data_IF_700836742783
#
_entry.id   IF_700836742783
#
_cell.length_a   1.000
_cell.length_b   1.000
_cell.length_c   1.000
_cell.angle_alpha   90.00
_cell.angle_beta   90.00
_cell.angle_gamma   90.00
#
_symmetry.space_group_name_H-M   'P 1'
#
loop_
_entity.id
_entity.type
_entity.pdbx_description
1 polymer ?
#
# COMPACT_ATOMS: atom_id res chain seq x y z
N UNK A 1 -3.37 -5.08 -7.78
CA UNK A 1 -3.51 -4.16 -6.68
C UNK A 1 -5.41 -3.88 -6.55
N UNK A 2 -5.39 -5.50 -5.55
CA UNK A 2 -6.88 -5.58 -5.63
C UNK A 2 -7.32 -5.25 -3.93
N UNK A 3 -8.61 -4.55 -4.42
CA UNK A 3 -9.11 -4.37 -3.28
C UNK A 3 -9.67 -5.04 -2.33
N UNK A 4 -9.79 -6.67 -2.54
CA UNK A 4 -10.68 -7.23 -1.47
C UNK A 4 -9.03 -7.94 -0.96
N UNK A 5 -8.03 -7.69 -2.18
CA UNK A 5 -6.63 -8.74 -1.67
C UNK A 5 -5.40 -7.95 -0.98
N UNK A 6 -5.89 -6.43 -0.15
CA UNK A 6 -4.95 -5.40 -0.42
C UNK A 6 -3.51 -6.04 0.29
N UNK A 7 -2.62 -5.85 -0.10
CA UNK A 7 -1.06 -6.42 0.53
C UNK A 7 -0.01 -5.40 0.49
N UNK A 8 1.08 -5.59 1.81
CA UNK A 8 2.06 -4.28 1.42
C UNK A 8 2.88 -4.39 0.26
N UNK A 9 2.42 -2.64 -0.45
CA UNK A 9 3.33 -2.63 -1.85
C UNK A 9 4.66 -2.45 -1.13
N UNK A 10 5.57 -2.79 -2.80
CA UNK A 10 7.48 -2.39 -3.05
C UNK A 10 7.27 -0.67 -2.87
N UNK A 11 8.17 -0.53 -2.34
CA UNK A 11 8.74 0.90 -2.34
C UNK A 11 9.00 1.36 -3.79
N UNK A 12 8.21 2.61 -4.13
CA UNK A 12 9.07 2.74 -5.47
C UNK A 12 8.05 2.38 -6.59
N UNK A 13 7.25 1.27 -6.66
CA UNK A 13 6.05 0.86 -7.22
C UNK A 13 5.10 1.83 -8.25
N UNK A 14 5.04 3.25 -7.94
CA UNK A 14 4.75 3.84 -8.70
C UNK A 14 5.92 4.13 -9.58
N UNK A 15 6.69 4.51 -9.82
CA UNK A 15 7.60 4.07 -11.04
C UNK A 15 7.67 3.04 -12.09
N UNK A 16 7.13 2.01 -11.24
CA UNK A 16 7.00 0.82 -12.30
C UNK A 16 5.20 1.19 -12.60
N UNK A 17 4.47 1.76 -11.97
CA UNK A 17 3.40 1.44 -12.49
C UNK A 17 3.45 2.93 -13.79
N UNK A 18 3.77 3.79 -13.10
CA UNK A 18 3.96 4.99 -14.68
C UNK A 18 4.59 4.32 -16.25
N UNK A 19 5.63 3.80 -15.90
CA UNK A 19 6.09 3.12 -16.98
C UNK A 19 5.44 1.82 -17.68
N UNK A 20 4.54 1.27 -16.87
CA UNK A 20 4.08 0.46 -17.76
C UNK A 20 2.78 0.81 -18.15
N UNK A 21 1.57 1.67 -17.48
CA UNK A 21 0.36 2.24 -17.48
C UNK A 21 0.35 3.53 -18.28
N UNK A 22 -0.74 3.30 -19.31
CA UNK A 22 -0.46 4.88 -20.05
C UNK A 22 -1.68 5.75 -19.30
N UNK A 23 -1.57 5.77 -17.91
CA UNK A 23 -2.25 6.65 -17.09
C UNK A 23 -1.15 7.75 -16.91
N UNK A 24 -1.39 9.27 -16.36
CA UNK A 24 -1.40 10.35 -15.83
C UNK A 24 -0.21 9.74 -14.75
N UNK A 25 1.00 10.48 -14.41
CA UNK A 25 1.93 10.23 -13.37
C UNK A 25 0.76 10.96 -12.13
N UNK A 26 0.35 11.99 -12.04
CA UNK A 26 -0.03 12.31 -10.82
C UNK A 26 -1.40 11.48 -10.51
N UNK A 27 -2.42 10.89 -11.65
CA UNK A 27 -3.78 10.14 -11.32
C UNK A 27 -3.16 8.61 -10.49
N UNK A 28 -1.81 8.16 -10.96
CA UNK A 28 -1.28 7.07 -10.05
C UNK A 28 -1.00 7.65 -8.85
N UNK A 29 -0.23 8.22 -8.84
CA UNK A 29 0.16 8.80 -7.00
C UNK A 29 -1.17 9.49 -6.28
N UNK A 30 -1.81 9.93 -6.62
CA UNK A 30 -3.02 10.22 -5.93
C UNK A 30 -3.68 8.97 -6.10
N UNK A 31 -4.00 7.95 -6.53
CA UNK A 31 -4.32 6.80 -6.20
C UNK A 31 -3.96 5.94 -5.55
N UNK A 32 -2.66 6.04 -5.75
CA UNK A 32 -1.52 4.92 -4.56
C UNK A 32 -1.38 5.63 -3.17
N UNK A 33 -1.50 7.30 -3.02
CA UNK A 33 -1.60 8.05 -1.50
C UNK A 33 -3.07 7.38 -1.49
N UNK A 34 -3.88 7.48 -1.82
CA UNK A 34 -5.38 7.51 -1.45
C UNK A 34 -5.18 6.14 -0.63
N UNK A 35 -4.81 4.79 -1.80
CA UNK A 35 -4.81 3.36 -1.48
C UNK A 35 -4.12 3.23 0.14
N UNK A 36 -2.72 3.88 0.05
CA UNK A 36 -1.59 3.67 1.28
C UNK A 36 -2.30 4.62 2.56
N UNK A 37 -3.04 5.33 2.24
CA UNK A 37 -3.92 6.10 3.80
C UNK A 37 -5.21 5.38 4.16
N UNK A 38 -5.45 4.20 3.28
CA UNK A 38 -6.89 3.63 3.92
C UNK A 38 -5.85 2.55 5.06
N UNK A 39 -7.09 2.45 6.25
CA UNK A 39 -6.82 1.52 7.44
C UNK A 39 -6.13 0.52 6.54
N UNK A 40 -7.11 -0.41 6.10
CA UNK A 40 -6.87 -1.45 5.86
C UNK A 40 -5.33 -2.10 5.11
N UNK A 41 -5.06 -0.98 4.55
CA UNK A 41 -3.68 -1.26 4.12
C UNK A 41 -2.61 -0.77 5.52
N UNK A 42 -2.34 -0.11 6.13
CA UNK A 42 -2.00 0.29 6.92
C UNK A 42 -1.52 -1.11 8.32
N UNK A 43 -2.81 -2.07 8.54
CA UNK A 43 -3.06 -3.08 9.36
C UNK A 43 -1.78 -4.00 8.81
N UNK A 44 -1.73 -3.95 7.18
CA UNK A 44 -1.17 -4.78 6.45
C UNK A 44 0.39 -4.88 6.95
N UNK A 45 0.67 -3.52 6.53
CA UNK A 45 2.46 -2.96 6.63
C UNK A 45 3.14 -2.93 8.22
N UNK A 46 2.93 -4.43 8.60
CA UNK A 46 3.64 -4.61 9.35
C UNK A 46 5.32 -4.76 9.44
N UNK A 47 5.85 -4.81 10.82
CA UNK A 47 7.37 -5.31 10.86
C UNK A 47 6.95 -6.56 10.01
N UNK A 48 8.64 -6.91 9.50
CA UNK A 48 8.52 -8.38 8.44
C UNK A 48 7.69 -8.69 7.68
N UNK A 49 6.53 -7.88 7.50
CA UNK A 49 5.78 -8.52 6.33
C UNK A 49 5.81 -8.48 5.30
N UNK A 50 6.07 -9.02 4.11
CA UNK A 50 6.27 -9.15 2.70
C UNK A 50 5.65 -8.49 1.89
N UNK A 51 6.70 -7.48 1.05
CA UNK A 51 6.26 -6.21 -0.14
C UNK A 51 5.86 -7.36 -1.30
N UNK A 52 5.54 -6.82 -2.36
CA UNK A 52 4.67 -7.22 -3.09
C UNK A 52 4.50 -6.29 -4.28
N UNK A 53 5.06 -6.87 -6.12
CA UNK A 53 5.14 -5.95 -6.85
C UNK A 53 4.08 -5.91 -7.59
N UNK A 54 3.68 -5.31 -9.01
CA UNK A 54 2.26 -5.02 -9.15
C UNK A 54 1.96 -6.48 -9.65
N UNK A 55 3.09 -7.49 -10.20
CA UNK A 55 2.52 -8.34 -10.73
C UNK A 55 2.32 -9.78 -9.16
N UNK A 56 2.69 -9.60 -8.17
CA UNK A 56 2.69 -9.98 -6.83
C UNK A 56 3.79 -11.08 -6.82
N UNK A 57 4.66 -10.72 -7.52
CA UNK A 57 6.09 -11.25 -6.71
C UNK A 57 6.55 -10.27 -5.61
N UNK A 58 7.07 -11.34 -4.91
CA UNK A 58 7.67 -10.88 -3.55
C UNK A 58 9.06 -10.28 -3.43
N UNK A 59 9.42 -9.13 -3.43
CA UNK A 59 10.55 -7.98 -3.06
C UNK A 59 11.04 -7.52 -2.41
N UNK A 60 10.45 -8.14 -0.67
CA UNK A 60 10.83 -7.69 0.10
C UNK A 60 10.46 -7.95 1.45
N UNK A 61 11.08 -7.28 2.83
CA UNK A 61 10.21 -7.23 4.05
C UNK A 61 10.16 -5.62 4.24
N UNK A 62 8.93 -5.58 5.08
CA UNK A 62 8.96 -4.11 5.78
C UNK A 62 9.73 -4.03 6.61
N UNK A 63 10.66 -3.10 7.05
CA UNK A 63 11.36 -2.87 8.11
C UNK A 63 11.08 -2.14 9.16
N UNK A 64 11.12 -2.28 10.05
CA UNK A 64 10.42 -1.97 11.36
C UNK A 64 10.49 -0.36 11.49
N UNK A 65 11.09 0.18 11.15
CA UNK A 65 10.96 2.33 10.99
C UNK A 65 9.70 2.11 9.67
N UNK A 66 9.97 1.65 8.90
CA UNK A 66 8.57 1.50 7.53
C UNK A 66 7.53 0.84 8.01
N UNK A 67 7.38 0.31 9.28
CA UNK A 67 5.86 -0.31 9.56
C UNK A 67 5.21 1.08 10.28
N UNK A 68 3.88 0.84 10.13
CA UNK A 68 2.89 1.54 10.34
C UNK A 68 2.57 1.07 12.11
N UNK A 69 2.75 1.86 13.07
CA UNK A 69 2.29 1.91 14.61
C UNK A 69 0.75 1.41 14.62
N UNK A 70 0.65 0.11 15.11
CA UNK A 70 -0.62 -0.51 15.47
C UNK A 70 -2.09 0.88 15.93
N UNK A 71 -2.54 1.02 14.59
CA UNK A 71 -3.94 2.22 14.61
C UNK A 71 -4.79 1.37 14.82
N UNK A 72 -5.49 1.60 16.28
CA UNK A 72 -6.68 1.49 16.66
C UNK A 72 -7.90 2.06 15.70
N UNK A 73 -8.87 0.80 15.17
CA UNK A 73 -9.73 1.54 14.48
C UNK A 73 -10.43 2.54 15.41
N UNK A 74 -10.43 3.72 14.84
CA UNK A 74 -11.46 4.68 14.83
C UNK A 74 -12.86 4.07 14.04
N UNK A 75 -13.72 3.86 14.80
CA UNK A 75 -14.86 3.25 14.03
C UNK A 75 -15.72 4.26 14.12
N UNK A 76 -16.15 4.65 13.15
CA UNK A 76 -16.64 6.20 12.84
C UNK A 76 -17.93 5.82 14.01
N UNK A 77 -18.28 6.77 14.46
CA UNK A 77 -19.92 6.45 15.49
C UNK A 77 -20.97 6.66 14.70
N UNK A 78 -21.58 5.87 14.43
CA UNK A 78 -22.91 5.98 13.32
C UNK A 78 -23.71 6.76 14.72
N UNK A 79 -24.02 8.23 14.17
CA UNK A 79 -24.46 9.00 14.95
C UNK A 79 -26.10 8.63 14.09
#
# INVERSE_FOLDING_TARGET
>A
FDKKNMKPLKVGINNDLIAENKLPENTINFALWRFCKTWAYRELVKENAIRYDKEGNPVGKVEKDQSYPDVKKQTPKAE
#
